data_IF_929133723141
#
_entry.id   IF_929133723141
#
_cell.length_a   1.000
_cell.length_b   1.000
_cell.length_c   1.000
_cell.angle_alpha   90.00
_cell.angle_beta   90.00
_cell.angle_gamma   90.00
#
_symmetry.space_group_name_H-M   'P 1'
#
loop_
_entity.id
_entity.type
_entity.pdbx_description
1 polymer ?
#
# COMPACT_ATOMS: atom_id res chain seq x y z
N UNK A 1 13.35 19.23 7.34
CA UNK A 1 13.22 18.90 5.99
C UNK A 1 13.11 19.31 4.77
N UNK A 2 13.11 20.95 5.18
CA UNK A 2 12.51 21.99 4.36
C UNK A 2 11.15 21.81 4.06
N UNK A 3 10.23 20.76 4.74
CA UNK A 3 8.48 20.74 4.56
C UNK A 3 8.40 21.56 6.01
N UNK A 4 6.89 21.66 6.09
CA UNK A 4 6.57 22.21 7.40
C UNK A 4 6.25 21.57 8.75
N UNK A 5 6.26 21.85 9.72
CA UNK A 5 5.89 21.15 10.81
C UNK A 5 4.67 20.06 10.92
N UNK A 6 3.54 20.92 10.27
CA UNK A 6 2.17 19.98 9.94
C UNK A 6 2.49 18.84 9.16
N UNK A 7 3.12 18.95 8.21
CA UNK A 7 3.37 18.24 7.05
C UNK A 7 4.60 16.85 7.23
N UNK A 8 5.28 17.22 8.16
CA UNK A 8 6.14 16.30 8.85
C UNK A 8 5.56 14.94 9.59
N UNK A 9 4.45 16.20 10.54
CA UNK A 9 3.39 15.01 11.04
C UNK A 9 2.35 14.34 10.24
N UNK A 10 2.24 14.89 9.42
CA UNK A 10 1.19 14.09 8.09
C UNK A 10 1.73 12.98 7.67
N UNK A 11 2.97 13.27 7.15
CA UNK A 11 4.36 12.08 6.67
C UNK A 11 4.63 10.99 7.40
N UNK A 12 4.75 10.94 8.61
CA UNK A 12 5.35 10.60 9.61
C UNK A 12 4.96 8.80 9.74
N UNK A 13 3.57 8.84 9.49
CA UNK A 13 3.29 7.41 9.46
C UNK A 13 3.42 6.69 8.13
N UNK A 14 3.49 5.16 8.84
CA UNK A 14 4.17 4.34 7.82
C UNK A 14 2.54 3.95 7.30
N UNK A 15 1.14 4.23 7.14
CA UNK A 15 -0.10 4.19 6.38
C UNK A 15 -0.50 5.67 6.52
N UNK A 16 -0.49 6.48 5.90
CA UNK A 16 -1.05 8.24 5.82
C UNK A 16 -2.46 8.29 5.72
N UNK A 17 -3.26 8.86 6.67
CA UNK A 17 -5.01 8.43 6.94
C UNK A 17 -5.05 10.24 6.92
N UNK A 18 -5.28 11.28 5.92
CA UNK A 18 -5.35 12.45 6.26
C UNK A 18 -6.90 12.67 4.73
N UNK A 19 -7.58 14.39 5.68
CA UNK A 19 -8.23 14.28 4.59
C UNK A 19 -8.09 14.93 3.47
N UNK A 20 -6.84 15.07 3.37
CA UNK A 20 -6.07 15.99 1.96
C UNK A 20 -4.90 15.35 1.45
N UNK A 21 -4.20 14.57 2.11
CA UNK A 21 -3.37 13.36 2.00
C UNK A 21 -3.36 12.07 2.58
N UNK A 22 -3.18 11.39 1.68
CA UNK A 22 -3.15 9.74 2.22
C UNK A 22 -2.72 8.73 1.65
N UNK A 23 -2.42 7.28 2.38
CA UNK A 23 -1.87 6.38 1.27
C UNK A 23 -2.72 6.03 -0.06
N UNK A 24 -2.99 5.58 -0.95
CA UNK A 24 -3.76 5.53 -1.82
C UNK A 24 -3.51 3.73 -2.52
N UNK A 25 -2.46 3.10 -2.12
CA UNK A 25 -2.21 1.75 -2.38
C UNK A 25 -1.21 1.33 -1.82
N UNK A 26 -1.22 0.17 -0.96
CA UNK A 26 -0.85 -1.10 -0.27
C UNK A 26 -0.77 -2.02 -1.06
N UNK A 27 0.57 -2.89 -1.46
CA UNK A 27 0.91 -3.82 -2.04
C UNK A 27 1.60 -5.08 -1.34
N UNK A 28 1.26 -6.12 -1.22
CA UNK A 28 1.85 -7.41 -0.83
C UNK A 28 2.32 -8.38 -1.98
N UNK A 29 3.43 -8.65 -1.90
CA UNK A 29 3.86 -9.75 -2.71
C UNK A 29 4.38 -10.58 -1.42
N UNK A 30 3.67 -11.81 -1.74
CA UNK A 30 4.12 -13.17 -0.96
C UNK A 30 4.44 -14.02 -2.53
N UNK A 31 6.07 -14.69 -1.89
CA UNK A 31 6.54 -15.35 -2.50
C UNK A 31 6.25 -16.80 -1.48
N UNK A 32 6.45 -18.00 -1.96
CA UNK A 32 6.53 -19.26 -1.37
C UNK A 32 7.54 -19.41 -1.75
N UNK A 33 7.97 -21.24 -1.20
CA UNK A 33 9.23 -21.33 -1.24
C UNK A 33 9.03 -22.71 -2.82
N UNK A 34 7.55 -22.69 -3.55
CA UNK A 34 7.87 -23.41 -4.51
C UNK A 34 7.16 -22.66 -5.45
N UNK A 35 8.15 -21.52 -5.54
CA UNK A 35 8.11 -19.81 -6.56
C UNK A 35 6.39 -19.34 -7.05
N UNK A 36 5.84 -20.09 -5.98
CA UNK A 36 4.18 -19.43 -6.25
C UNK A 36 3.90 -17.87 -5.57
N UNK A 37 3.43 -16.79 -6.73
CA UNK A 37 3.38 -15.59 -6.21
C UNK A 37 1.81 -15.44 -5.81
N UNK A 38 2.16 -14.63 -4.80
CA UNK A 38 0.65 -13.96 -4.30
C UNK A 38 0.95 -12.40 -4.53
N UNK A 39 0.34 -11.74 -5.70
CA UNK A 39 0.10 -10.48 -5.42
C UNK A 39 -1.34 -9.88 -4.57
N UNK A 40 -1.20 -9.28 -3.63
CA UNK A 40 -2.34 -8.38 -3.47
C UNK A 40 -2.24 -6.97 -3.58
N UNK A 41 -2.89 -6.35 -4.17
CA UNK A 41 -3.23 -5.01 -3.88
C UNK A 41 -4.12 -4.25 -3.58
N UNK A 42 -3.94 -3.50 -2.24
CA UNK A 42 -5.58 -2.50 -1.95
C UNK A 42 -5.14 -1.07 -2.10
N UNK A 43 -6.56 -0.53 -2.93
CA UNK A 43 -6.30 0.81 -2.94
C UNK A 43 -7.32 1.46 -2.33
N UNK A 44 -6.92 2.69 -1.27
CA UNK A 44 -7.43 3.68 -1.07
C UNK A 44 -8.30 4.85 -1.53
N UNK A 45 -8.91 5.54 -0.94
CA UNK A 45 -9.70 6.94 -0.99
C UNK A 45 -9.12 7.68 -0.07
N UNK A 46 -8.70 7.71 0.78
CA UNK A 46 -8.53 8.55 2.17
C UNK A 46 -8.86 8.13 3.26
N UNK A 47 -9.60 7.13 3.43
CA UNK A 47 -10.13 6.55 4.74
C UNK A 47 -8.89 5.09 4.85
N UNK A 48 -8.98 4.41 5.97
CA UNK A 48 -8.61 3.24 6.30
C UNK A 48 -8.81 1.97 5.92
N UNK A 49 -10.22 2.25 4.83
CA UNK A 49 -10.88 1.24 4.15
C UNK A 49 -10.45 0.92 3.04
N UNK A 50 -10.04 -0.25 2.37
CA UNK A 50 -10.00 -0.10 0.89
C UNK A 50 -11.17 -0.18 -0.25
N UNK A 51 -10.86 0.69 -0.92
CA UNK A 51 -12.27 0.91 -2.05
C UNK A 51 -12.07 -0.35 -2.80
N UNK A 52 -11.02 -1.33 -3.07
CA UNK A 52 -10.74 -2.04 -3.80
C UNK A 52 -9.38 -2.96 -3.75
N UNK A 53 -9.72 -4.12 -4.23
CA UNK A 53 -8.61 -5.26 -3.60
C UNK A 53 -8.19 -5.98 -5.49
N UNK A 54 -7.31 -6.43 -5.23
CA UNK A 54 -6.61 -6.99 -6.56
C UNK A 54 -6.24 -7.95 -6.16
N UNK A 55 -5.99 -8.99 -6.54
CA UNK A 55 -5.00 -10.53 -5.93
C UNK A 55 -5.14 -11.57 -7.63
N UNK A 56 -4.00 -11.50 -7.42
CA UNK A 56 -3.35 -12.15 -9.16
C UNK A 56 -2.40 -13.32 -7.88
N UNK A 57 -2.53 -14.22 -8.51
CA UNK A 57 -2.24 -15.44 -8.53
C UNK A 57 -1.02 -16.23 -9.52
N UNK A 58 0.00 -16.29 -9.48
CA UNK A 58 1.04 -16.77 -10.81
C UNK A 58 2.15 -17.69 -10.37
N UNK A 59 2.91 -18.55 -10.72
CA UNK A 59 4.17 -18.87 -11.27
C UNK A 59 5.78 -17.82 -11.60
N UNK A 60 6.13 -18.22 -10.74
CA UNK A 60 7.49 -17.48 -11.39
C UNK A 60 8.28 -18.51 -12.58
N UNK A 61 8.39 -17.53 -13.58
CA UNK A 61 8.83 -18.33 -15.15
C UNK A 61 10.25 -18.39 -14.90
N UNK A 62 11.00 -19.33 -15.19
CA UNK A 62 12.28 -19.48 -14.42
C UNK A 62 13.26 -18.98 -16.14
#
# INVERSE_FOLDING_TARGET
TGVPIEWERILSPIFITSPTYGTRSSTVLLIDKEDRVTFLDRTFNGSSEPVTTCEFRFALEA
#
